data_IF_579308923266
#
_entry.id   IF_579308923266
#
_cell.length_a   1.000
_cell.length_b   1.000
_cell.length_c   1.000
_cell.angle_alpha   90.00
_cell.angle_beta   90.00
_cell.angle_gamma   90.00
#
_symmetry.space_group_name_H-M   'P 1'
#
loop_
_entity.id
_entity.type
_entity.pdbx_description
1 polymer ?
#
# COMPACT_ATOMS: atom_id res chain seq x y z
N UNK A 1 -17.13 -21.89 11.35
CA UNK A 1 -18.13 -20.57 11.50
C UNK A 1 -18.94 -20.89 10.37
N UNK A 2 -20.05 -20.39 10.02
CA UNK A 2 -20.88 -20.08 9.12
C UNK A 2 -21.12 -18.82 8.48
N UNK A 3 -21.36 -18.68 7.13
CA UNK A 3 -21.13 -17.46 6.44
C UNK A 3 -21.59 -16.66 6.63
N UNK A 4 -23.13 -16.46 7.64
CA UNK A 4 -23.66 -15.36 8.54
C UNK A 4 -23.22 -15.10 9.89
N UNK A 5 -22.26 -15.54 9.93
CA UNK A 5 -21.38 -15.72 11.44
C UNK A 5 -20.70 -14.00 11.65
N UNK A 6 -20.95 -13.42 12.36
CA UNK A 6 -20.48 -12.04 12.49
C UNK A 6 -19.27 -12.61 12.89
N UNK A 7 -17.66 -11.93 12.79
CA UNK A 7 -16.38 -12.06 12.77
C UNK A 7 -16.36 -11.52 13.99
N UNK A 8 -15.73 -12.70 14.51
CA UNK A 8 -15.23 -12.33 16.49
C UNK A 8 -14.39 -10.99 16.87
N UNK A 9 -14.79 -10.03 17.43
CA UNK A 9 -14.27 -9.20 17.95
C UNK A 9 -13.41 -9.15 19.07
N UNK A 10 -12.05 -8.40 19.55
CA UNK A 10 -11.83 -8.45 20.37
C UNK A 10 -12.33 -8.11 21.70
N UNK A 11 -12.42 -8.53 22.83
CA UNK A 11 -13.27 -8.53 24.28
C UNK A 11 -14.93 -9.04 23.89
N UNK A 12 -14.94 -9.10 22.96
CA UNK A 12 -16.66 -10.20 22.88
C UNK A 12 -16.53 -10.78 23.48
N UNK A 13 -18.55 -10.77 24.03
CA UNK A 13 -18.47 -12.23 24.94
C UNK A 13 -19.57 -13.37 24.29
N UNK A 14 -19.31 -14.13 24.54
CA UNK A 14 -19.47 -15.84 23.64
C UNK A 14 -20.22 -16.36 24.62
N UNK A 15 -21.21 -16.83 24.48
CA UNK A 15 -21.83 -18.36 25.22
C UNK A 15 -20.81 -19.79 25.32
N UNK A 16 -20.44 -20.52 26.38
CA UNK A 16 -19.71 -21.28 26.44
C UNK A 16 -19.66 -22.45 25.48
N UNK A 17 -21.08 -22.64 24.81
CA UNK A 17 -20.87 -23.24 23.82
C UNK A 17 -21.05 -23.24 22.52
N UNK A 18 -21.37 -21.85 22.43
CA UNK A 18 -20.47 -21.28 20.83
C UNK A 18 -19.00 -21.04 20.70
N UNK A 19 -18.23 -20.66 22.07
CA UNK A 19 -16.61 -21.11 22.31
C UNK A 19 -15.98 -22.05 22.20
N UNK A 20 -16.74 -23.54 22.36
CA UNK A 20 -16.24 -24.27 22.19
C UNK A 20 -16.89 -24.98 20.82
N UNK A 21 -17.67 -24.79 20.73
CA UNK A 21 -18.18 -25.03 18.38
C UNK A 21 -17.06 -24.38 17.69
N UNK A 22 -16.85 -23.23 18.38
CA UNK A 22 -15.52 -22.22 17.35
C UNK A 22 -14.21 -23.18 17.40
N UNK A 23 -14.00 -23.23 18.61
CA UNK A 23 -12.60 -24.14 19.04
C UNK A 23 -12.53 -25.50 17.74
N UNK A 24 -13.58 -26.39 18.33
CA UNK A 24 -13.67 -27.59 17.02
C UNK A 24 -13.72 -27.23 16.42
N UNK A 25 -14.06 -25.96 15.14
CA UNK A 25 -14.81 -25.91 13.97
C UNK A 25 -13.52 -25.23 13.35
N UNK A 26 -13.01 -24.03 13.70
CA UNK A 26 -12.35 -23.48 13.20
C UNK A 26 -11.11 -23.58 13.55
N UNK A 27 -9.87 -24.05 12.97
CA UNK A 27 -7.96 -24.55 13.30
C UNK A 27 -7.37 -23.23 13.55
N UNK A 28 -7.99 -21.89 13.40
CA UNK A 28 -7.35 -20.86 13.96
C UNK A 28 -7.46 -19.98 15.31
N UNK A 29 -8.44 -20.77 15.83
CA UNK A 29 -9.40 -20.47 17.25
C UNK A 29 -8.88 -21.73 18.41
N UNK A 30 -8.18 -21.03 19.27
CA UNK A 30 -7.92 -21.89 20.52
C UNK A 30 -8.12 -21.79 21.57
N UNK A 31 -8.36 -22.87 22.42
CA UNK A 31 -9.43 -22.24 24.00
C UNK A 31 -8.72 -21.46 24.76
N UNK A 32 -7.34 -21.21 24.38
CA UNK A 32 -6.54 -20.17 25.33
C UNK A 32 -7.25 -18.35 24.75
N UNK A 33 -7.65 -18.27 23.98
CA UNK A 33 -7.92 -17.61 23.14
C UNK A 33 -9.34 -16.65 23.72
N UNK A 34 -9.89 -17.82 24.76
CA UNK A 34 -11.03 -17.33 25.57
C UNK A 34 -10.62 -17.16 26.77
N UNK A 35 -11.17 -16.25 27.31
CA UNK A 35 -11.21 -15.83 29.08
C UNK A 35 -12.29 -16.37 29.47
N UNK A 36 -12.38 -17.26 30.76
CA UNK A 36 -13.49 -17.08 31.72
C UNK A 36 -14.42 -16.45 32.38
N UNK A 37 -15.61 -15.83 32.05
CA UNK A 37 -16.23 -14.54 32.56
C UNK A 37 -17.87 -15.39 32.69
N UNK A 38 -17.98 -16.27 34.15
CA UNK A 38 -19.12 -16.35 33.96
C UNK A 38 -20.06 -15.85 34.39
N UNK A 39 -21.56 -15.90 33.53
CA UNK A 39 -21.46 -17.31 32.61
C UNK A 39 -21.07 -17.38 31.59
N UNK A 40 -20.65 -15.94 30.68
CA UNK A 40 -19.97 -16.50 29.37
C UNK A 40 -18.55 -16.79 29.52
N UNK A 41 -17.63 -16.47 27.80
CA UNK A 41 -16.38 -16.67 27.59
C UNK A 41 -16.46 -15.08 27.36
N UNK A 42 -15.03 -14.69 26.98
CA UNK A 42 -14.76 -13.78 26.68
C UNK A 42 -13.73 -13.62 25.44
N UNK A 43 -13.65 -13.30 24.15
CA UNK A 43 -12.54 -13.50 23.33
C UNK A 43 -11.87 -12.65 23.41
N UNK A 44 -10.34 -13.24 23.21
CA UNK A 44 -9.08 -12.39 23.34
C UNK A 44 -8.02 -12.30 22.20
N UNK A 45 -8.39 -12.87 21.10
CA UNK A 45 -7.73 -12.65 19.94
C UNK A 45 -7.52 -11.86 19.11
N UNK A 46 -6.70 -11.21 18.89
CA UNK A 46 -6.60 -9.42 18.53
C UNK A 46 -6.61 -10.52 16.85
N UNK A 47 -6.95 -9.03 16.01
CA UNK A 47 -7.85 -9.59 14.88
C UNK A 47 -6.16 -9.53 13.94
N UNK A 48 -5.41 -8.53 13.68
CA UNK A 48 -4.37 -8.81 13.09
C UNK A 48 -3.27 -9.84 13.89
N UNK A 49 -3.43 -10.46 14.84
CA UNK A 49 -2.58 -11.67 15.64
C UNK A 49 -3.28 -12.94 14.82
N UNK A 50 -4.68 -13.15 14.46
CA UNK A 50 -5.28 -13.99 13.59
C UNK A 50 -5.19 -13.74 12.43
N UNK A 51 -5.24 -12.56 11.55
CA UNK A 51 -4.95 -13.12 10.25
C UNK A 51 -3.22 -13.33 9.92
N UNK A 52 -2.30 -13.23 11.08
CA UNK A 52 -0.92 -13.51 10.57
C UNK A 52 -0.76 -14.55 10.84
N UNK A 53 -1.92 -15.55 11.72
CA UNK A 53 -1.73 -16.64 11.65
C UNK A 53 -2.75 -17.83 10.41
N UNK A 54 -3.28 -16.67 9.99
CA UNK A 54 -4.42 -17.60 8.68
C UNK A 54 -3.79 -17.35 7.74
N UNK A 55 -2.92 -16.35 7.22
CA UNK A 55 -2.33 -16.09 5.75
C UNK A 55 -0.65 -16.20 6.23
N UNK A 56 -0.23 -16.09 7.39
CA UNK A 56 1.42 -16.51 7.31
C UNK A 56 1.74 -15.29 6.86
N UNK A 57 2.95 -15.69 6.02
CA UNK A 57 4.09 -14.64 5.00
C UNK A 57 3.03 -13.79 3.55
N UNK A 58 1.59 -14.33 3.85
CA UNK A 58 1.16 -13.84 2.31
C UNK A 58 0.23 -12.76 2.85
N UNK A 59 -0.02 -12.36 4.24
CA UNK A 59 -0.13 -11.42 4.51
C UNK A 59 0.50 -9.98 4.44
N UNK A 60 1.80 -10.27 4.80
CA UNK A 60 2.62 -9.38 5.37
C UNK A 60 3.10 -9.01 3.78
N UNK A 61 3.39 -10.11 2.58
CA UNK A 61 3.91 -10.05 1.07
C UNK A 61 2.41 -9.28 0.66
N UNK A 62 1.38 -8.81 1.05
CA UNK A 62 0.01 -8.54 0.39
C UNK A 62 0.02 -6.77 1.25
N UNK A 63 0.12 -6.88 2.06
CA UNK A 63 0.57 -5.55 2.52
C UNK A 63 1.56 -4.62 1.84
N UNK A 64 2.84 -5.64 1.64
CA UNK A 64 4.25 -4.98 1.32
C UNK A 64 3.44 -4.04 -0.43
N UNK A 65 3.03 -5.26 -1.24
CA UNK A 65 2.31 -5.15 -2.39
C UNK A 65 1.37 -4.03 -2.43
N UNK A 66 0.30 -3.79 -1.52
CA UNK A 66 -0.65 -3.14 -1.82
C UNK A 66 0.11 -1.54 -0.81
N UNK A 67 0.78 -1.32 -0.32
CA UNK A 67 1.73 -0.14 -0.04
C UNK A 67 2.48 0.16 -1.31
N UNK A 68 3.49 -0.78 -2.18
CA UNK A 68 4.14 -0.08 -3.08
C UNK A 68 3.07 0.34 -4.56
N UNK A 69 2.13 -0.46 -4.44
CA UNK A 69 1.25 0.03 -5.32
C UNK A 69 0.34 1.49 -5.41
N UNK A 70 0.14 1.54 -4.07
CA UNK A 70 -0.15 2.75 -3.79
C UNK A 70 0.85 3.96 -3.58
N UNK A 71 2.26 3.46 -3.21
CA UNK A 71 3.14 5.03 -3.42
C UNK A 71 3.27 5.01 -5.26
N UNK A 72 3.57 3.74 -5.91
CA UNK A 72 3.27 4.22 -7.18
C UNK A 72 2.64 4.94 -8.15
N UNK A 73 1.56 4.76 -7.54
CA UNK A 73 0.22 5.56 -8.32
C UNK A 73 0.05 6.60 -7.81
N UNK A 74 0.92 7.51 -6.79
CA UNK A 74 0.86 8.44 -5.95
C UNK A 74 1.97 8.96 -6.93
N UNK A 75 3.38 8.32 -7.33
CA UNK A 75 4.64 8.84 -7.88
C UNK A 75 3.58 9.26 -9.46
N UNK A 76 3.06 8.21 -10.06
CA UNK A 76 2.84 8.38 -11.47
C UNK A 76 1.66 9.41 -11.32
N UNK A 77 1.00 10.14 -10.32
CA UNK A 77 0.11 11.02 -10.39
C UNK A 77 1.19 12.49 -10.59
N UNK A 78 1.57 12.68 -9.61
CA UNK A 78 2.71 13.70 -9.31
C UNK A 78 3.66 13.63 -10.32
N UNK A 79 3.94 12.93 -11.28
CA UNK A 79 5.25 13.10 -12.53
C UNK A 79 4.24 13.83 -13.41
N UNK A 80 2.59 13.32 -13.49
CA UNK A 80 1.93 13.59 -14.50
C UNK A 80 1.07 15.25 -13.84
N UNK A 81 1.60 15.52 -12.85
CA UNK A 81 1.14 16.90 -12.15
C UNK A 81 2.63 17.92 -12.46
N UNK A 82 4.04 17.43 -12.05
CA UNK A 82 4.64 18.20 -12.14
C UNK A 82 5.44 18.53 -14.51
N UNK A 83 4.42 17.99 -14.85
CA UNK A 83 4.59 18.89 -16.51
C UNK A 83 5.74 18.14 -17.03
N UNK A 84 5.78 18.57 -18.47
CA UNK A 84 7.14 18.00 -19.23
C UNK A 84 8.53 19.26 -18.45
N UNK A 85 9.67 18.40 -18.46
CA UNK A 85 10.75 18.71 -18.03
C UNK A 85 10.99 19.62 -18.87
N UNK A 86 11.05 20.69 -19.77
CA UNK A 86 11.86 20.95 -20.29
C UNK A 86 13.12 21.37 -20.57
N UNK A 87 13.42 20.34 -21.79
CA UNK A 87 15.03 20.41 -21.77
C UNK A 87 15.30 22.44 -22.08
N UNK A 88 16.86 21.94 -21.36
CA UNK A 88 17.41 23.46 -21.31
C UNK A 88 17.61 23.57 -22.65
N UNK A 89 17.12 24.45 -23.59
CA UNK A 89 18.34 24.72 -24.42
C UNK A 89 19.16 26.01 -24.32
N UNK A 90 20.33 24.88 -24.84
CA UNK A 90 21.44 25.46 -24.65
C UNK A 90 21.04 26.46 -25.77
N UNK A 91 21.15 27.77 -25.33
CA UNK A 91 21.56 28.74 -26.63
C UNK A 91 22.80 28.88 -26.90
N UNK A 92 23.17 28.34 -28.03
CA UNK A 92 24.27 28.57 -28.87
C UNK A 92 24.64 30.33 -29.05
N UNK A 93 25.40 30.22 -28.59
CA UNK A 93 25.82 31.93 -28.26
C UNK A 93 26.38 31.93 -30.13
N UNK A 94 25.19 33.09 -30.77
CA UNK A 94 26.42 33.10 -32.07
C UNK A 94 26.92 33.63 -32.15
N UNK A 95 28.19 33.60 -32.51
CA UNK A 95 29.53 34.38 -32.76
C UNK A 95 29.23 34.77 -34.43
N UNK A 96 28.57 36.06 -34.13
CA UNK A 96 28.91 37.32 -35.40
C UNK A 96 30.43 37.61 -35.44
N UNK A 97 30.90 37.15 -36.47
CA UNK A 97 32.14 37.58 -36.75
C UNK A 97 32.16 38.83 -37.55
N UNK A 98 32.43 39.95 -37.28
CA UNK A 98 32.27 41.38 -37.86
C UNK A 98 33.29 41.40 -39.15
N UNK A 99 34.06 40.27 -39.54
CA UNK A 99 35.14 41.19 -40.57
C UNK A 99 35.23 39.70 -41.71
N UNK A 100 34.48 40.43 -42.72
CA UNK A 100 34.77 39.72 -44.28
C UNK A 100 34.29 40.92 -45.16
N UNK A 101 35.44 41.64 -44.84
CA UNK A 101 35.29 42.91 -46.50
C UNK A 101 36.40 42.37 -47.40
N UNK A 102 34.97 42.10 -48.24
CA UNK A 102 36.23 42.13 -50.09
C UNK A 102 35.09 42.87 -50.79
N UNK A 103 36.17 43.75 -51.30
CA UNK A 103 35.49 44.67 -52.24
C UNK A 103 34.98 44.02 -53.81
N UNK A 104 34.02 44.79 -54.09
CA UNK A 104 33.63 45.20 -55.88
C UNK A 104 33.68 46.39 -55.49
N UNK A 105 34.25 47.16 -56.13
CA UNK A 105 34.66 48.30 -56.47
C UNK A 105 33.54 48.82 -57.46
N UNK A 106 32.92 49.69 -57.70
CA UNK A 106 31.98 50.55 -58.54
C UNK A 106 32.99 51.19 -59.80
N UNK A 107 32.75 51.45 -60.65
CA UNK A 107 32.48 52.57 -61.85
C UNK A 107 33.87 52.21 -62.82
N UNK A 108 33.86 52.02 -64.10
CA UNK A 108 33.63 52.97 -65.58
C UNK A 108 32.93 52.44 -66.65
#
# INVERSE_FOLDING_TARGET
>A
AGWMTPPLTEGQLVSREFADRLVTHDPYIFEQDFWDRPPYKQFRADQISMWHHKLGRFFELGTLYTVLAGMLNMLVIYDAWAGPMHPFVKQEKSTVNPDEESNDGTAA
#
